data_IF_640837186325
#
_entry.id   IF_640837186325
#
_cell.length_a   1.000
_cell.length_b   1.000
_cell.length_c   1.000
_cell.angle_alpha   90.00
_cell.angle_beta   90.00
_cell.angle_gamma   90.00
#
_symmetry.space_group_name_H-M   'P 1'
#
loop_
_entity.id
_entity.type
_entity.pdbx_description
1 polymer ?
#
# COMPACT_ATOMS: atom_id res chain seq x y z
N UNK A 1 4.47 5.11 -4.52
CA UNK A 1 4.11 6.27 -4.27
C UNK A 1 3.34 6.48 -5.33
N UNK A 2 1.79 6.86 -5.16
CA UNK A 2 1.10 7.47 -5.53
C UNK A 2 1.40 9.33 -6.19
N UNK A 3 2.24 9.48 -7.12
CA UNK A 3 2.01 10.94 -7.38
C UNK A 3 0.72 11.17 -8.08
N UNK A 4 -0.17 12.38 -7.31
CA UNK A 4 -1.24 12.86 -7.65
C UNK A 4 -1.08 13.80 -8.27
N UNK A 5 0.29 14.10 -9.04
CA UNK A 5 0.32 15.13 -9.85
C UNK A 5 -0.80 15.28 -10.65
N UNK A 6 -1.62 16.37 -11.17
CA UNK A 6 -3.02 16.87 -12.15
C UNK A 6 -2.88 15.69 -12.87
N UNK A 7 -4.36 15.76 -13.64
CA UNK A 7 -4.75 14.59 -14.48
C UNK A 7 -4.18 15.00 -16.25
N UNK A 8 -3.09 13.75 -15.71
CA UNK A 8 -2.56 13.17 -17.03
C UNK A 8 -2.81 12.03 -17.29
N UNK A 9 -4.22 11.21 -18.26
CA UNK A 9 -4.56 10.13 -18.30
C UNK A 9 -2.94 9.78 -19.37
N UNK A 10 -2.59 10.15 -20.16
CA UNK A 10 -1.35 9.96 -21.04
C UNK A 10 -0.40 9.45 -20.20
N UNK A 11 0.01 9.90 -19.13
CA UNK A 11 1.10 9.48 -18.10
C UNK A 11 0.96 8.16 -17.50
N UNK A 12 -0.34 7.48 -17.02
CA UNK A 12 -0.97 6.56 -16.33
C UNK A 12 -0.94 5.71 -17.96
N UNK A 13 -1.63 5.93 -19.21
CA UNK A 13 -1.42 4.77 -19.86
C UNK A 13 0.48 4.64 -20.36
N UNK A 14 0.83 5.54 -20.41
CA UNK A 14 2.19 5.20 -20.75
C UNK A 14 3.27 4.40 -19.95
N UNK A 15 3.11 4.65 -18.88
CA UNK A 15 3.65 4.18 -17.62
C UNK A 15 3.44 3.08 -17.28
N UNK A 16 1.90 2.56 -17.14
CA UNK A 16 1.52 1.24 -16.88
C UNK A 16 0.91 0.55 -17.96
N UNK A 17 0.56 0.90 -19.18
CA UNK A 17 -0.20 -0.41 -20.17
C UNK A 17 1.19 -0.50 -21.13
N UNK A 18 1.60 0.67 -21.47
CA UNK A 18 2.60 0.91 -22.51
C UNK A 18 4.17 -0.29 -21.94
N UNK A 19 4.42 0.77 -20.71
CA UNK A 19 5.63 0.08 -19.72
C UNK A 19 5.55 -1.35 -19.55
N UNK A 20 4.08 -1.70 -19.18
CA UNK A 20 3.64 -3.20 -18.75
C UNK A 20 4.31 -3.97 -20.33
N UNK A 21 3.32 -3.34 -21.64
CA UNK A 21 3.64 -4.40 -22.39
C UNK A 21 5.17 -4.47 -22.86
N UNK A 22 6.34 -3.25 -22.64
CA UNK A 22 7.68 -3.45 -23.11
C UNK A 22 8.37 -4.25 -21.83
N UNK A 23 7.93 -3.97 -20.94
CA UNK A 23 8.76 -5.71 -19.77
C UNK A 23 8.19 -6.99 -20.24
N UNK A 24 6.72 -7.04 -20.60
CA UNK A 24 6.12 -7.92 -21.21
C UNK A 24 7.11 -8.75 -22.14
N UNK A 25 7.67 -8.01 -23.49
CA UNK A 25 7.86 -8.09 -24.62
C UNK A 25 9.77 -8.48 -24.12
N UNK A 26 10.25 -7.64 -23.63
CA UNK A 26 11.53 -8.01 -23.03
C UNK A 26 11.70 -9.17 -22.01
N UNK A 27 10.89 -9.67 -21.59
CA UNK A 27 11.15 -10.63 -20.29
C UNK A 27 11.01 -11.98 -21.80
N UNK A 28 9.87 -11.57 -22.91
CA UNK A 28 9.43 -12.91 -23.60
C UNK A 28 11.38 -13.26 -24.58
N UNK A 29 11.73 -12.21 -25.07
CA UNK A 29 12.69 -11.98 -25.89
C UNK A 29 14.14 -12.74 -24.96
N UNK A 30 14.41 -12.70 -24.09
CA UNK A 30 15.39 -13.01 -22.95
C UNK A 30 14.88 -14.24 -22.24
N UNK A 31 13.67 -14.70 -22.76
CA UNK A 31 13.61 -16.08 -22.36
C UNK A 31 13.28 -15.93 -20.55
N UNK A 32 12.97 -14.88 -19.51
CA UNK A 32 12.90 -14.63 -18.23
C UNK A 32 11.61 -15.77 -17.87
N UNK A 33 11.94 -16.10 -16.38
CA UNK A 33 10.75 -17.23 -16.61
C UNK A 33 9.46 -16.64 -16.13
N UNK A 34 9.31 -15.64 -15.24
CA UNK A 34 8.54 -14.84 -14.51
C UNK A 34 8.52 -13.31 -14.64
N UNK A 35 7.15 -12.50 -14.23
CA UNK A 35 6.83 -11.06 -13.92
C UNK A 35 6.12 -11.51 -12.23
N UNK A 36 6.62 -10.18 -11.77
CA UNK A 36 5.77 -9.51 -10.44
C UNK A 36 5.33 -8.57 -10.54
N UNK A 37 4.21 -8.37 -10.62
CA UNK A 37 3.25 -7.32 -10.50
C UNK A 37 2.87 -6.53 -9.43
N UNK A 38 3.10 -4.81 -9.33
CA UNK A 38 2.13 -4.63 -8.09
C UNK A 38 0.55 -3.86 -8.86
N UNK A 39 -0.28 -4.67 -8.42
CA UNK A 39 -1.57 -4.39 -8.57
C UNK A 39 -2.11 -3.49 -7.48
N UNK A 40 -3.22 -2.66 -7.73
CA UNK A 40 -3.44 -1.58 -6.81
C UNK A 40 -5.04 -2.35 -6.16
N UNK A 41 -5.44 -2.28 -4.89
CA UNK A 41 -6.36 -2.56 -3.93
C UNK A 41 -7.32 -1.93 -4.82
N UNK A 42 -7.98 -1.09 -5.68
CA UNK A 42 -8.69 0.25 -6.39
C UNK A 42 -9.26 -1.03 -7.25
N UNK A 43 -8.67 -2.35 -7.75
CA UNK A 43 -9.21 -3.10 -8.26
C UNK A 43 -11.00 -3.40 -7.95
N UNK A 44 -11.23 -3.36 -6.52
CA UNK A 44 -11.79 -4.18 -5.70
C UNK A 44 -12.64 -3.29 -4.60
N UNK A 45 -12.63 -1.80 -4.92
CA UNK A 45 -13.30 -1.12 -4.13
C UNK A 45 -14.71 -1.00 -3.95
N UNK A 46 -15.73 -1.75 -4.46
CA UNK A 46 -16.70 -2.21 -4.32
C UNK A 46 -17.16 -2.95 -3.11
N UNK A 47 -16.24 -3.39 -2.67
CA UNK A 47 -15.92 -4.41 -1.90
C UNK A 47 -15.45 -3.17 -0.11
N UNK A 48 -15.47 -2.52 -0.60
CA UNK A 48 -14.91 -1.66 1.16
C UNK A 48 -16.24 -1.41 1.69
N UNK A 49 -16.19 -1.49 2.81
CA UNK A 49 -16.61 -1.64 3.46
C UNK A 49 -17.40 -2.96 4.36
N UNK A 50 -17.11 -3.90 3.71
CA UNK A 50 -17.36 -5.30 4.50
C UNK A 50 -16.69 -5.65 5.24
N UNK A 51 -17.10 -6.35 6.18
CA UNK A 51 -16.37 -6.87 7.77
C UNK A 51 -16.20 -8.02 6.96
N UNK A 52 -16.42 -9.02 5.87
CA UNK A 52 -15.44 -10.11 5.37
C UNK A 52 -14.21 -9.76 4.69
N UNK A 53 -13.50 -11.15 4.91
CA UNK A 53 -12.27 -10.24 4.20
C UNK A 53 -12.19 -10.77 2.57
N UNK A 54 -11.46 -9.92 2.00
CA UNK A 54 -11.64 -9.57 0.65
C UNK A 54 -10.61 -10.92 -0.33
N UNK A 55 -11.25 -11.59 -0.83
CA UNK A 55 -10.68 -12.18 -1.65
C UNK A 55 -9.83 -12.46 -2.83
N UNK A 56 -8.19 -13.17 -2.66
CA UNK A 56 -7.86 -12.60 -3.86
C UNK A 56 -8.52 -12.96 -5.78
N UNK A 57 -9.45 -13.57 -5.34
CA UNK A 57 -10.11 -14.26 -6.14
C UNK A 57 -11.22 -13.28 -6.77
N UNK A 58 -11.17 -11.97 -5.98
CA UNK A 58 -12.56 -11.34 -6.17
C UNK A 58 -12.87 -10.37 -7.24
N UNK A 59 -13.85 -10.46 -7.80
CA UNK A 59 -14.24 -9.88 -9.44
C UNK A 59 -13.72 -8.58 -9.52
N UNK A 60 -12.97 -8.19 -9.95
CA UNK A 60 -12.68 -6.50 -10.50
C UNK A 60 -13.22 -5.91 -11.04
N UNK A 61 -14.06 -4.90 -10.32
CA UNK A 61 -15.07 -3.84 -9.96
C UNK A 61 -14.44 -2.07 -9.90
N UNK A 62 -14.74 -1.13 -10.69
CA UNK A 62 -14.27 -0.05 -9.92
C UNK A 62 -14.71 0.92 -10.94
N UNK A 63 -15.12 2.10 -10.46
CA UNK A 63 -15.28 3.50 -10.79
C UNK A 63 -15.03 3.70 -11.91
N UNK A 64 -15.65 4.33 -13.05
CA UNK A 64 -15.25 4.55 -14.27
C UNK A 64 -15.26 5.80 -14.22
N UNK A 65 -15.60 6.91 -13.13
CA UNK A 65 -15.77 8.07 -12.72
C UNK A 65 -15.14 8.77 -11.23
N UNK A 66 -13.99 9.72 -11.96
CA UNK A 66 -13.13 10.27 -10.74
C UNK A 66 -11.59 10.30 -11.46
N UNK A 67 -10.59 11.23 -9.96
CA UNK A 67 -9.37 11.15 -10.64
C UNK A 67 -8.49 9.73 -10.77
N UNK A 68 -9.21 8.64 -10.26
CA UNK A 68 -8.65 7.79 -9.54
C UNK A 68 -8.63 6.73 -11.16
N UNK A 69 -9.82 7.03 -11.71
CA UNK A 69 -10.57 6.18 -13.06
C UNK A 69 -8.88 5.47 -14.03
N UNK A 70 -8.98 6.31 -14.69
CA UNK A 70 -7.63 5.98 -15.49
C UNK A 70 -6.41 5.29 -14.79
N UNK A 71 -6.17 5.47 -13.62
CA UNK A 71 -5.21 4.70 -13.08
C UNK A 71 -5.40 3.18 -13.04
N UNK A 72 -6.96 3.23 -11.93
CA UNK A 72 -7.66 1.66 -12.34
C UNK A 72 -7.71 1.27 -13.20
N UNK A 73 -8.45 2.26 -14.24
CA UNK A 73 -8.08 1.07 -16.10
C UNK A 73 -6.58 0.25 -16.15
N UNK A 74 -5.28 1.78 -16.15
CA UNK A 74 -4.45 1.10 -16.28
C UNK A 74 -3.72 -0.23 -15.70
N UNK A 75 -4.62 0.11 -14.20
CA UNK A 75 -3.64 -1.01 -14.00
C UNK A 75 -4.50 -2.54 -14.22
N UNK A 76 -5.44 -2.69 -14.46
CA UNK A 76 -6.31 -3.65 -14.75
C UNK A 76 -6.23 -4.10 -16.25
N UNK A 77 -5.86 -3.18 -16.95
CA UNK A 77 -5.17 -3.63 -18.52
C UNK A 77 -4.46 -4.00 -18.61
N UNK A 78 -2.85 -3.45 -17.55
CA UNK A 78 -1.57 -4.69 -17.42
C UNK A 78 -1.78 -5.86 -16.98
N UNK A 79 -2.68 -6.23 -16.33
CA UNK A 79 -3.09 -7.48 -15.08
C UNK A 79 -3.67 -8.06 -16.33
N UNK A 80 -4.36 -7.05 -17.83
CA UNK A 80 -4.83 -8.69 -18.51
C UNK A 80 -4.06 -8.62 -19.67
N UNK A 81 -2.86 -7.84 -19.95
CA UNK A 81 -2.08 -7.88 -20.74
C UNK A 81 -0.96 -9.28 -20.08
N UNK A 82 -0.59 -9.30 -18.79
CA UNK A 82 0.31 -10.26 -18.08
C UNK A 82 -0.88 -11.61 -17.94
N UNK A 83 -1.90 -11.56 -18.15
CA UNK A 83 -2.67 -13.36 -18.03
C UNK A 83 -2.48 -13.53 -19.59
N UNK A 84 -3.12 -12.47 -20.62
CA UNK A 84 -2.52 -13.06 -21.97
C UNK A 84 -1.45 -13.56 -22.04
N UNK A 85 0.09 -13.16 -21.48
CA UNK A 85 1.25 -13.61 -21.34
C UNK A 85 1.71 -14.85 -21.16
N UNK A 86 1.25 -15.18 -19.99
CA UNK A 86 1.32 -16.11 -19.31
C UNK A 86 0.23 -17.42 -20.05
N UNK A 87 -0.73 -17.17 -20.60
CA UNK A 87 -1.42 -17.76 -21.49
C UNK A 87 -1.23 -18.49 -22.71
N UNK A 88 -0.63 -17.20 -23.28
CA UNK A 88 -0.04 -17.85 -24.69
C UNK A 88 1.74 -17.98 -24.90
N UNK A 89 2.44 -17.35 -23.93
CA UNK A 89 4.03 -17.93 -23.39
C UNK A 89 4.04 -18.47 -22.84
N UNK A 90 3.99 -19.25 -21.48
CA UNK A 90 3.63 -19.79 -20.44
C UNK A 90 4.88 -18.69 -19.47
N UNK A 91 4.44 -17.46 -19.52
CA UNK A 91 5.68 -16.49 -18.85
C UNK A 91 4.90 -16.15 -17.45
N UNK A 92 5.15 -17.31 -16.68
CA UNK A 92 4.54 -16.67 -15.03
C UNK A 92 5.03 -16.07 -14.21
N UNK A 93 3.24 -15.38 -13.61
CA UNK A 93 3.25 -14.23 -13.49
C UNK A 93 2.60 -14.22 -11.24
N UNK A 94 3.45 -13.46 -10.80
CA UNK A 94 2.56 -13.06 -9.73
C UNK A 94 2.09 -11.61 -9.50
N UNK A 95 1.09 -11.46 -9.10
CA UNK A 95 -0.16 -10.24 -9.40
C UNK A 95 -0.46 -9.95 -7.87
N UNK A 96 0.50 -8.98 -7.30
CA UNK A 96 0.16 -8.71 -6.02
C UNK A 96 -0.58 -7.41 -6.04
N UNK A 97 -1.77 -7.85 -5.16
CA UNK A 97 -2.59 -6.50 -5.24
C UNK A 97 -2.22 -5.92 -3.70
N UNK A 98 -1.84 -4.90 -3.72
CA UNK A 98 -1.30 -3.63 -2.39
C UNK A 98 -2.73 -3.02 -1.98
N UNK A 99 -2.66 -2.81 -0.95
CA UNK A 99 -2.56 -1.92 0.12
C UNK A 99 -2.30 -0.61 0.29
N UNK A 100 -2.42 0.43 0.94
CA UNK A 100 -1.44 1.29 0.96
C UNK A 100 0.34 0.67 2.18
N UNK A 101 1.19 0.43 1.32
CA UNK A 101 2.56 0.12 1.86
C UNK A 101 2.78 1.41 2.85
N UNK A 102 3.21 1.16 4.37
CA UNK A 102 3.39 2.08 5.19
C UNK A 102 5.49 1.90 5.32
N UNK A 103 5.80 2.41 5.01
CA UNK A 103 7.21 2.70 4.77
C UNK A 103 7.91 3.94 5.17
N UNK A 104 9.05 4.29 5.85
CA UNK A 104 9.34 5.08 6.54
C UNK A 104 10.27 5.54 5.17
N UNK A 105 10.34 7.19 4.46
CA UNK A 105 10.62 8.18 3.74
C UNK A 105 11.12 9.28 4.31
N UNK A 106 12.00 10.05 4.00
CA UNK A 106 12.19 11.64 4.81
C UNK A 106 11.14 12.52 4.36
N UNK A 107 10.78 12.27 3.08
CA UNK A 107 9.57 13.50 2.60
C UNK A 107 8.44 12.87 2.86
N UNK A 108 7.46 13.11 3.80
CA UNK A 108 6.19 12.73 4.44
C UNK A 108 4.83 13.24 3.70
N UNK A 109 5.26 13.98 2.33
CA UNK A 109 4.13 14.82 1.82
C UNK A 109 4.22 14.06 0.79
N UNK A 110 2.98 13.98 -0.16
CA UNK A 110 2.52 13.64 -1.89
C UNK A 110 2.12 15.19 -2.32
N UNK A 111 1.86 15.30 -3.31
CA UNK A 111 0.98 15.93 -4.27
C UNK A 111 0.03 16.10 -4.88
N UNK A 112 -1.02 17.12 -5.08
CA UNK A 112 -2.45 17.00 -5.60
C UNK A 112 -2.26 17.85 -6.59
N UNK A 113 -2.60 18.02 -7.64
CA UNK A 113 -2.53 19.02 -8.51
C UNK A 113 -1.34 20.05 -8.33
N UNK A 114 -0.30 20.17 -8.12
CA UNK A 114 0.72 20.90 -7.64
C UNK A 114 0.55 21.22 -6.33
N UNK A 115 -0.39 21.08 -5.51
CA UNK A 115 -0.77 21.30 -4.21
C UNK A 115 -0.07 20.26 -3.02
N UNK A 116 1.06 20.44 -2.23
CA UNK A 116 2.17 19.59 -1.11
C UNK A 116 0.96 19.12 -0.16
N UNK A 117 0.71 17.99 0.07
CA UNK A 117 -0.28 17.43 1.28
C UNK A 117 0.14 16.61 2.37
N UNK A 118 0.56 16.54 3.31
CA UNK A 118 0.56 15.59 4.48
C UNK A 118 -0.02 13.79 3.97
N UNK A 119 0.96 13.08 3.70
CA UNK A 119 0.59 11.70 4.03
C UNK A 119 -0.48 11.48 5.54
N UNK A 120 -1.07 10.78 5.67
CA UNK A 120 -2.32 10.94 6.53
C UNK A 120 -1.53 10.49 7.80
N UNK A 121 -0.86 9.66 7.72
CA UNK A 121 -0.16 8.11 8.63
C UNK A 121 1.04 8.97 9.18
N UNK A 122 1.64 9.87 8.62
CA UNK A 122 3.04 10.52 8.57
C UNK A 122 2.08 11.80 9.82
N UNK A 123 1.31 12.50 9.16
CA UNK A 123 0.61 13.57 9.41
C UNK A 123 0.35 13.23 11.51
N UNK A 124 -0.11 12.02 11.70
CA UNK A 124 -0.50 11.95 12.76
C UNK A 124 0.29 11.22 13.87
N UNK A 125 1.80 10.88 13.08
CA UNK A 125 2.79 10.36 13.81
C UNK A 125 3.78 11.98 14.04
N UNK A 126 3.95 12.88 12.84
CA UNK A 126 3.98 14.13 13.66
C UNK A 126 3.77 14.80 14.83
N UNK A 127 2.25 14.69 14.48
CA UNK A 127 1.09 15.67 15.82
C UNK A 127 2.10 14.78 17.17
N UNK A 128 2.23 13.50 17.11
CA UNK A 128 1.94 12.56 18.42
C UNK A 128 3.66 13.03 19.08
N UNK A 129 4.48 13.26 18.25
CA UNK A 129 6.16 13.91 18.55
C UNK A 129 6.11 14.85 18.91
N UNK A 130 5.33 15.82 18.52
CA UNK A 130 5.18 17.09 19.07
C UNK A 130 4.20 17.26 20.37
N UNK A 131 3.51 16.40 20.80
CA UNK A 131 2.41 16.48 21.92
C UNK A 131 1.24 16.60 21.26
N UNK A 132 1.04 16.76 20.65
CA UNK A 132 -0.01 17.72 19.60
C UNK A 132 -1.63 16.74 19.63
N UNK A 133 -2.68 17.37 19.98
CA UNK A 133 -4.03 16.20 20.14
C UNK A 133 -3.94 15.77 18.52
N UNK A 134 -4.82 14.25 18.64
CA UNK A 134 -5.01 13.58 17.47
C UNK A 134 -6.47 13.06 17.26
N UNK A 135 -6.95 13.54 15.67
CA UNK A 135 -7.96 12.82 15.41
C UNK A 135 -8.75 11.99 14.76
N UNK A 136 -9.94 11.18 15.88
CA UNK A 136 -9.94 10.02 14.55
C UNK A 136 -11.12 10.54 14.17
N UNK A 137 -11.67 10.10 12.80
CA UNK A 137 -12.80 10.63 12.05
C UNK A 137 -13.74 9.54 11.82
N UNK A 138 -15.08 9.56 11.83
CA UNK A 138 -15.75 8.82 11.56
C UNK A 138 -15.93 7.38 13.01
N UNK A 139 -16.02 6.12 12.50
CA UNK A 139 -16.41 5.40 13.08
C UNK A 139 -14.71 5.09 13.74
N UNK A 140 -14.38 4.82 15.12
CA UNK A 140 -13.47 4.52 15.98
C UNK A 140 -12.97 3.27 15.88
N UNK A 141 -13.69 2.14 15.34
CA UNK A 141 -13.54 0.51 15.33
C UNK A 141 -13.82 0.27 13.58
N UNK A 142 -13.65 0.98 12.81
CA UNK A 142 -13.27 0.90 11.67
C UNK A 142 -12.08 0.63 11.46
N UNK A 143 -12.06 -0.50 10.71
CA UNK A 143 -10.63 -1.62 10.35
C UNK A 143 -9.78 -1.64 9.05
N UNK A 144 -8.42 -1.28 9.10
CA UNK A 144 -7.82 -1.02 8.12
C UNK A 144 -6.75 -2.17 8.08
N UNK A 145 -6.78 -2.72 6.56
CA UNK A 145 -5.36 -3.65 6.41
C UNK A 145 -4.31 -2.20 6.69
N UNK A 146 -3.15 -2.89 7.41
CA UNK A 146 -1.90 -2.33 7.61
C UNK A 146 -0.57 -3.37 7.10
N UNK A 147 0.02 -2.91 6.13
CA UNK A 147 1.09 -3.77 5.64
C UNK A 147 2.18 -2.68 5.99
N UNK A 148 3.29 -3.43 6.32
CA UNK A 148 4.54 -3.12 6.68
C UNK A 148 5.32 -3.33 5.29
N UNK A 149 6.12 -2.44 4.63
CA UNK A 149 7.18 -2.44 3.34
C UNK A 149 8.13 -3.76 3.72
N UNK A 150 8.65 -4.02 5.23
CA UNK A 150 9.43 -5.70 5.28
C UNK A 150 8.86 -6.36 5.29
N UNK A 151 6.95 -6.93 5.33
CA UNK A 151 6.27 -8.25 5.05
C UNK A 151 5.82 -7.95 3.83
N UNK A 152 6.01 -7.17 3.38
CA UNK A 152 5.90 -6.94 1.34
C UNK A 152 7.26 -7.46 0.88
N UNK A 153 8.36 -6.70 1.48
CA UNK A 153 9.62 -7.28 0.58
C UNK A 153 9.96 -9.16 0.38
N UNK A 154 9.18 -9.57 1.60
CA UNK A 154 9.29 -10.94 2.46
C UNK A 154 8.68 -11.84 0.92
N UNK A 155 7.28 -11.16 0.86
CA UNK A 155 6.27 -11.64 -0.19
C UNK A 155 7.23 -12.05 -1.61
N UNK A 156 7.92 -10.50 -1.90
CA UNK A 156 8.31 -10.41 -3.13
C UNK A 156 9.60 -11.17 -3.80
N UNK A 157 9.90 -11.64 -2.07
CA UNK A 157 11.46 -12.34 -2.31
C UNK A 157 10.77 -13.89 -2.43
N UNK A 158 9.51 -14.05 -1.70
CA UNK A 158 8.92 -15.95 -2.02
C UNK A 158 8.02 -16.08 -3.60
N UNK A 159 8.05 -14.71 -4.18
CA UNK A 159 7.35 -14.88 -5.37
C UNK A 159 8.70 -15.07 -6.31
N UNK A 160 10.10 -14.41 -6.11
CA UNK A 160 11.27 -14.95 -6.48
C UNK A 160 11.44 -16.19 -6.95
N UNK A 161 11.44 -16.72 -5.47
CA UNK A 161 11.56 -18.27 -5.43
C UNK A 161 10.62 -19.29 -5.55
N UNK A 162 9.53 -18.56 -5.99
CA UNK A 162 8.16 -19.88 -6.08
C UNK A 162 8.69 -20.53 -7.55
N UNK A 163 8.47 -21.45 -7.48
CA UNK A 163 8.38 -22.67 -8.81
C UNK A 163 6.94 -22.54 -9.70
N UNK A 164 6.18 -22.14 -8.40
CA UNK A 164 4.26 -21.93 -8.92
C UNK A 164 4.67 -21.28 -10.24
N UNK A 165 2.69 -21.54 -10.71
CA UNK A 165 2.96 -20.34 -12.47
C UNK A 165 2.19 -18.93 -11.55
N UNK A 166 1.99 -18.71 -10.47
CA UNK A 166 1.42 -17.85 -10.26
C UNK A 166 0.17 -17.42 -10.07
N UNK A 167 -0.51 -16.15 -9.67
CA UNK A 167 -1.79 -16.10 -9.75
C UNK A 167 -1.23 -14.13 -9.18
N UNK A 168 -3.23 -13.83 -8.48
CA UNK A 168 -3.77 -12.86 -7.95
C UNK A 168 -3.13 -13.04 -6.16
N UNK A 169 -2.62 -12.51 -5.30
CA UNK A 169 -1.99 -12.70 -4.52
C UNK A 169 -2.55 -11.66 -3.40
N UNK A 170 -3.47 -11.25 -2.49
CA UNK A 170 -3.18 -10.13 -1.59
C UNK A 170 -1.97 -9.97 -0.31
N UNK A 171 -1.67 -8.79 -0.43
CA UNK A 171 -0.70 -8.56 0.42
C UNK A 171 -1.47 -7.83 1.25
N UNK A 172 -1.18 -8.13 2.80
CA UNK A 172 -1.66 -7.89 3.63
C UNK A 172 -1.03 -8.86 5.15
N UNK A 173 -2.06 -8.64 6.20
CA UNK A 173 -1.99 -9.67 7.28
C UNK A 173 -2.89 -10.49 7.39
N UNK A 174 -4.12 -10.28 6.87
CA UNK A 174 -5.27 -10.93 7.14
C UNK A 174 -6.14 -10.30 8.41
N UNK A 175 -5.19 -9.21 9.02
CA UNK A 175 -6.30 -9.04 10.79
C UNK A 175 -6.35 -7.30 10.36
N UNK A 176 -7.56 -6.85 10.22
CA UNK A 176 -7.72 -5.47 10.62
C UNK A 176 -7.22 -4.84 11.83
N UNK A 177 -6.70 -3.05 11.84
CA UNK A 177 -6.40 -2.61 12.93
C UNK A 177 -7.24 -1.51 13.05
N UNK A 178 -8.21 -1.39 14.07
CA UNK A 178 -9.30 -0.36 13.85
C UNK A 178 -8.89 1.21 14.20
N UNK A 179 -9.08 1.95 13.87
CA UNK A 179 -8.65 3.56 13.69
C UNK A 179 -8.70 3.77 15.48
N UNK A 180 -8.89 3.36 16.00
CA UNK A 180 -8.66 3.54 17.59
C UNK A 180 -7.10 3.13 18.36
N UNK A 181 -6.94 1.85 18.02
CA UNK A 181 -5.87 1.18 17.75
C UNK A 181 -5.13 1.71 16.98
N UNK A 182 -4.81 2.22 16.01
CA UNK A 182 -3.85 2.96 15.38
C UNK A 182 -3.50 4.19 16.07
N UNK A 183 -4.34 5.16 16.34
CA UNK A 183 -4.15 6.26 16.90
C UNK A 183 -3.36 6.16 18.21
N UNK A 184 -4.06 4.93 19.31
CA UNK A 184 -3.58 4.83 20.08
C UNK A 184 -2.05 4.20 20.31
N UNK A 185 -1.52 3.33 19.55
CA UNK A 185 -0.03 2.91 18.81
C UNK A 185 0.95 4.20 18.58
N UNK A 186 0.03 5.08 17.58
CA UNK A 186 1.22 6.17 17.38
C UNK A 186 1.30 7.42 18.85
N UNK A 187 0.29 7.12 19.65
CA UNK A 187 0.59 8.12 20.70
C UNK A 187 1.81 6.89 21.73
N UNK A 188 1.28 6.08 21.93
CA UNK A 188 2.02 5.07 22.31
C UNK A 188 3.82 5.16 22.07
N UNK A 189 3.94 4.71 20.94
CA UNK A 189 5.27 4.83 20.29
C UNK A 189 5.97 6.20 20.08
N UNK A 190 5.62 7.26 19.53
CA UNK A 190 6.21 8.23 19.29
C UNK A 190 5.80 9.75 20.08
N UNK A 191 4.75 9.45 20.82
CA UNK A 191 5.04 10.78 22.00
C UNK A 191 6.28 10.85 22.77
N UNK A 192 6.56 12.12 23.33
CA UNK A 192 7.99 12.16 24.21
C UNK A 192 7.50 11.47 26.10
N UNK A 193 8.53 11.16 26.38
CA UNK A 193 8.45 11.12 27.39
C UNK A 193 7.93 12.10 28.04
N UNK A 194 6.69 11.69 29.22
CA UNK A 194 5.96 12.28 29.91
C UNK A 194 4.55 13.10 29.73
N UNK A 195 5.05 13.01 28.04
CA UNK A 195 3.81 13.86 27.50
C UNK A 195 2.50 12.85 26.48
N UNK A 196 1.46 13.07 26.88
CA UNK A 196 0.65 12.61 26.06
C UNK A 196 -0.37 13.15 25.24
N UNK A 197 -0.33 13.16 23.80
CA UNK A 197 -1.33 13.47 23.16
C UNK A 197 -3.36 12.99 23.59
N UNK A 198 -3.90 14.43 23.69
CA UNK A 198 -5.15 13.87 23.31
C UNK A 198 -5.58 13.32 22.35
N UNK A 199 -6.97 12.44 22.67
CA UNK A 199 -7.51 11.97 21.34
C UNK A 199 -8.73 12.68 21.46
N UNK A 200 -9.54 13.34 20.09
CA UNK A 200 -10.33 14.05 19.82
C UNK A 200 -11.15 12.95 18.96
N UNK A 201 -12.62 12.48 19.15
CA UNK A 201 -13.45 12.03 18.45
C UNK A 201 -13.91 13.24 17.33
N UNK A 202 -14.20 12.79 16.67
CA UNK A 202 -14.94 13.70 15.11
C UNK A 202 -15.84 12.43 14.17
N UNK A 203 -17.09 12.41 14.89
CA UNK A 203 -17.73 11.09 14.34
C UNK A 203 -18.48 11.66 13.43
N UNK A 204 -18.96 12.64 13.27
CA UNK A 204 -19.74 13.97 11.95
C UNK A 204 -18.51 14.13 10.71
N UNK A 205 -17.01 13.73 10.62
CA UNK A 205 -15.96 13.24 9.61
C UNK A 205 -16.40 12.07 9.03
N UNK A 206 -15.75 12.43 7.46
CA UNK A 206 -16.18 10.69 6.57
C UNK A 206 -14.16 10.31 7.05
N UNK A 207 -14.67 8.79 7.40
CA UNK A 207 -13.57 8.39 7.46
C UNK A 207 -13.48 7.72 5.71
N UNK A 208 -11.80 6.74 5.87
CA UNK A 208 -12.07 5.79 4.68
C UNK A 208 -13.25 4.53 4.77
N UNK A 209 -13.93 4.38 4.05
CA UNK A 209 -14.41 2.41 4.09
C UNK A 209 -13.28 1.34 4.77
N UNK A 210 -13.71 0.86 6.05
CA UNK A 210 -12.90 -0.54 6.20
C UNK A 210 -12.49 -1.27 4.79
N UNK A 211 -11.66 -2.03 5.24
CA UNK A 211 -11.61 -3.49 4.71
C UNK A 211 -10.17 -4.17 4.92
N UNK A 212 -10.52 -5.63 4.90
CA UNK A 212 -9.47 -6.44 5.20
C UNK A 212 -9.37 -7.67 4.02
N UNK A 213 -7.74 -8.26 3.98
CA UNK A 213 -7.53 -8.71 3.06
C UNK A 213 -7.60 -10.40 2.99
N UNK A 214 -7.98 -11.35 2.73
CA UNK A 214 -7.93 -12.71 2.82
C UNK A 214 -6.39 -12.93 1.80
N UNK A 215 -5.84 -12.99 2.96
CA UNK A 215 -4.17 -13.30 2.40
C UNK A 215 -3.80 -15.02 2.90
N UNK A 216 -4.86 -16.11 3.05
CA UNK A 216 -4.83 -17.71 2.74
C UNK A 216 -4.07 -18.20 1.89
N UNK A 217 -3.97 -17.86 0.85
CA UNK A 217 -3.72 -18.46 -0.50
C UNK A 217 -1.72 -17.51 -0.83
N UNK A 218 -1.75 -16.51 -0.35
CA UNK A 218 -0.52 -15.55 -0.09
C UNK A 218 0.60 -16.80 1.18
N UNK A 219 -0.31 -16.88 2.63
CA UNK A 219 0.61 -17.77 3.35
C UNK A 219 0.29 -19.04 2.78
N UNK A 220 -0.03 -19.83 2.17
CA UNK A 220 -0.13 -21.59 1.88
C UNK A 220 0.51 -21.85 0.33
N UNK A 221 0.85 -21.00 -0.50
CA UNK A 221 1.25 -21.16 -1.59
C UNK A 221 2.79 -20.62 -1.52
N UNK A 222 2.73 -19.30 -1.17
CA UNK A 222 4.42 -18.17 -0.99
C UNK A 222 4.94 -18.81 0.13
N UNK A 223 4.46 -19.24 1.31
CA UNK A 223 4.79 -19.71 2.52
C UNK A 223 5.03 -18.53 3.54
N UNK A 224 4.65 -17.27 2.75
CA UNK A 224 4.41 -15.50 3.83
C UNK A 224 4.25 -15.97 5.37
N UNK A 225 4.92 -15.31 5.92
CA UNK A 225 4.43 -15.01 7.67
C UNK A 225 4.58 -13.88 7.74
N UNK A 226 3.27 -13.26 8.34
CA UNK A 226 3.40 -11.73 8.54
C UNK A 226 4.36 -11.47 10.21
N UNK A 227 5.85 -11.21 9.90
CA UNK A 227 6.26 -10.81 11.06
C UNK A 227 5.95 -9.34 11.92
N UNK A 228 5.53 -8.56 11.01
CA UNK A 228 5.11 -7.01 11.76
C UNK A 228 3.93 -7.42 12.28
N UNK A 229 3.43 -7.20 13.48
CA UNK A 229 1.92 -6.52 14.16
C UNK A 229 1.95 -4.50 13.85
N UNK A 230 1.11 -4.49 14.19
CA UNK A 230 0.55 -3.10 14.36
C UNK A 230 1.88 -2.39 15.35
N UNK A 231 2.21 -2.40 16.39
CA UNK A 231 3.32 -1.83 17.20
C UNK A 231 4.37 -2.32 17.04
N UNK A 232 4.80 -3.62 16.60
CA UNK A 232 6.57 -3.76 15.98
C UNK A 232 6.63 -2.69 14.81
N UNK A 233 5.44 -2.94 13.56
CA UNK A 233 5.84 -1.75 13.03
C UNK A 233 6.08 -0.70 13.15
N UNK A 234 5.31 -0.03 13.90
CA UNK A 234 5.32 1.44 14.61
C UNK A 234 6.81 1.81 15.15
N UNK A 235 7.31 0.31 16.24
CA UNK A 235 8.59 0.76 16.83
C UNK A 235 9.38 0.52 15.87
N UNK A 236 9.58 -0.54 14.46
CA UNK A 236 10.55 -0.49 13.35
C UNK A 236 10.59 0.67 12.80
N UNK A 237 9.62 1.40 12.70
CA UNK A 237 9.63 2.69 11.72
C UNK A 237 9.85 3.83 12.53
N UNK A 238 9.95 3.47 13.87
CA UNK A 238 10.51 4.83 14.40
C UNK A 238 12.30 4.72 14.56
N UNK A 239 12.67 3.60 14.54
CA UNK A 239 13.94 2.92 14.34
C UNK A 239 14.87 3.74 12.67
N UNK A 240 13.91 3.11 11.86
CA UNK A 240 14.16 3.65 10.42
C UNK A 240 13.96 4.97 10.56
N UNK A 241 13.33 6.01 11.11
CA UNK A 241 13.08 7.20 11.08
C UNK A 241 14.36 7.80 11.39
N UNK A 242 15.06 7.06 12.85
CA UNK A 242 16.22 8.00 13.50
C UNK A 242 17.41 7.28 12.67
N UNK A 243 17.78 5.93 12.01
CA UNK A 243 18.89 5.55 11.93
C UNK A 243 18.98 6.69 9.90
N UNK A 244 18.28 7.09 9.72
CA UNK A 244 18.44 7.72 8.13
C UNK A 244 18.72 7.19 7.04
N UNK A 245 18.66 5.70 6.98
CA UNK A 245 19.72 4.76 6.52
C UNK A 245 20.29 5.25 4.99
N UNK A 246 18.91 5.71 4.48
CA UNK A 246 18.74 5.49 2.76
C UNK A 246 19.23 7.19 2.61
N UNK A 247 19.67 8.30 3.50
CA UNK A 247 19.74 9.51 3.47
C UNK A 247 20.50 10.07 2.17
N UNK A 248 21.33 9.31 1.30
CA UNK A 248 22.47 9.46 0.38
C UNK A 248 20.90 9.11 -0.76
N UNK A 249 19.95 8.03 -1.23
CA UNK A 249 19.55 8.44 -1.59
C UNK A 249 18.30 8.90 -2.14
N UNK A 250 17.20 9.39 -0.17
CA UNK A 250 16.66 9.75 -0.48
C UNK A 250 16.61 11.32 0.56
N UNK A 251 17.86 11.80 0.56
CA UNK A 251 17.86 12.82 1.43
C UNK A 251 17.87 12.71 2.41
N UNK A 252 17.90 13.87 3.46
CA UNK A 252 17.30 14.08 4.81
C UNK A 252 15.81 14.67 4.96
N UNK A 253 15.40 14.56 6.44
CA UNK A 253 13.90 14.74 6.72
C UNK A 253 13.86 16.84 6.42
N UNK A 254 15.06 17.80 7.08
CA UNK A 254 15.39 18.76 6.64
C UNK A 254 15.21 19.29 5.66
N UNK A 255 15.35 18.46 4.36
CA UNK A 255 15.48 18.35 2.94
C UNK A 255 13.94 19.04 2.61
N UNK A 256 13.14 18.54 3.52
CA UNK A 256 11.33 18.97 3.19
C UNK A 256 10.38 18.86 3.76
N UNK A 257 11.44 19.63 4.56
CA UNK A 257 10.55 20.31 6.02
C UNK A 257 10.49 22.23 5.97
N UNK A 258 10.82 22.57 4.67
CA UNK A 258 10.99 24.01 4.34
C UNK A 258 9.91 24.41 3.81
#
# INVERSE_FOLDING_TARGET
MLFRSGYDPYQYVNSIITGTLNVLEYIRKVNALKVIFTQSIADVLHLFGSTDPISPDSVRKFPLIGDHSIYSISKNAAVDLIEHYFNQYAIKRFILRLPTIYVYHPNPYYYVDGVRKWMGYRYLIDRAINGKELEIWGDPFSKKEIVYVKDFVQIVDKCVQSSLDGGIYNVGRGIGVTLEEQIQGIIDVFCPVGVRSKIRYCPEKKDSPQFILDVTKTIEELGYIPNYDYKSYLNDFKKEMQAERFCKLWGRKEDFYL
#
